data_IF_711489166749
#
_entry.id   IF_711489166749
#
_cell.length_a   1.000
_cell.length_b   1.000
_cell.length_c   1.000
_cell.angle_alpha   90.00
_cell.angle_beta   90.00
_cell.angle_gamma   90.00
#
_symmetry.space_group_name_H-M   'P 1'
#
loop_
_entity.id
_entity.type
_entity.pdbx_description
1 polymer ?
#
# COMPACT_ATOMS: atom_id res chain seq x y z
N UNK A 1 -13.92 -2.73 33.05
CA UNK A 1 -13.12 -3.21 32.45
C UNK A 1 -12.38 -2.28 31.75
N UNK A 2 -11.38 -2.07 32.40
CA UNK A 2 -10.38 -0.87 31.89
C UNK A 2 -9.99 -1.24 30.01
N UNK A 3 -10.31 -0.56 29.06
CA UNK A 3 -9.49 -0.55 27.66
C UNK A 3 -8.04 -1.07 27.58
N UNK A 4 -7.42 -0.86 29.24
CA UNK A 4 -5.80 -1.01 28.82
C UNK A 4 -4.64 -1.85 28.69
N UNK A 5 -5.82 -2.62 27.92
CA UNK A 5 -5.15 -4.35 27.51
C UNK A 5 -5.37 -4.22 26.28
N UNK A 6 -6.03 -3.13 25.61
CA UNK A 6 -6.57 -3.49 24.08
C UNK A 6 -5.57 -3.10 23.29
N UNK A 7 -5.32 -3.75 22.06
CA UNK A 7 -4.30 -3.79 21.04
C UNK A 7 -4.65 -3.25 19.73
N UNK A 8 -4.64 -2.26 18.96
CA UNK A 8 -4.82 -2.09 17.57
C UNK A 8 -3.98 -2.72 16.74
N UNK A 9 -4.06 -3.49 15.75
CA UNK A 9 -2.83 -4.38 14.72
C UNK A 9 -3.34 -3.44 13.56
N UNK A 10 -2.42 -2.71 12.92
CA UNK A 10 -2.74 -2.15 11.80
C UNK A 10 -2.20 -2.96 10.33
N UNK A 11 -2.51 -3.38 9.74
CA UNK A 11 -1.71 -4.16 8.39
C UNK A 11 -2.27 -3.51 6.94
N UNK A 12 -1.33 -3.92 6.21
CA UNK A 12 -0.78 -3.73 5.04
C UNK A 12 -2.43 -3.84 4.12
N UNK A 13 -3.10 -5.40 4.71
CA UNK A 13 -4.17 -6.17 4.04
C UNK A 13 -4.67 -6.69 5.38
N UNK A 14 -6.07 -7.50 5.17
CA UNK A 14 -6.61 -8.11 6.10
C UNK A 14 -5.66 -9.21 6.66
N UNK A 15 -5.30 -9.66 5.09
CA UNK A 15 -5.14 -11.28 5.30
C UNK A 15 -3.59 -10.85 6.15
N UNK A 16 -2.91 -9.97 5.61
CA UNK A 16 -1.08 -9.56 6.72
C UNK A 16 -1.87 -9.97 8.02
N UNK A 17 -2.83 -9.10 8.62
CA UNK A 17 -3.44 -9.35 10.28
C UNK A 17 -3.68 -10.22 10.66
N UNK A 18 -4.13 -10.86 9.53
CA UNK A 18 -4.84 -12.83 9.98
C UNK A 18 -4.09 -13.49 10.49
N UNK A 19 -2.63 -13.28 9.40
CA UNK A 19 -1.71 -14.41 9.53
C UNK A 19 -0.83 -14.67 10.29
N UNK A 20 -0.86 -12.92 10.97
CA UNK A 20 0.33 -12.63 12.23
C UNK A 20 -0.52 -13.40 13.45
N UNK A 21 -1.85 -13.12 13.44
CA UNK A 21 -2.88 -13.66 14.70
C UNK A 21 -2.86 -15.15 14.37
N UNK A 22 -2.81 -15.57 13.37
CA UNK A 22 -2.98 -17.33 13.27
C UNK A 22 -1.19 -18.07 13.79
N UNK A 23 -0.61 -16.86 13.28
CA UNK A 23 1.26 -17.44 13.83
C UNK A 23 0.97 -17.39 15.62
N UNK A 24 0.55 -16.43 16.47
CA UNK A 24 0.82 -16.37 17.28
C UNK A 24 -0.63 -17.33 18.38
N UNK A 25 -1.77 -17.25 17.69
CA UNK A 25 -2.31 -18.29 18.14
C UNK A 25 -1.93 -19.68 17.87
N UNK A 26 -1.60 -20.32 16.82
CA UNK A 26 -0.34 -21.58 16.74
C UNK A 26 0.22 -21.81 18.39
N UNK A 27 0.57 -21.26 18.32
CA UNK A 27 1.29 -21.69 20.39
C UNK A 27 0.92 -22.24 20.70
N UNK A 28 -0.85 -21.96 20.98
CA UNK A 28 -1.81 -22.49 22.35
C UNK A 28 -2.53 -21.29 22.96
N UNK A 29 -2.09 -20.09 22.60
CA UNK A 29 -2.46 -18.82 23.47
C UNK A 29 -3.80 -18.49 22.87
N UNK A 30 -5.15 -18.18 23.46
CA UNK A 30 -6.22 -17.50 23.15
C UNK A 30 -5.78 -16.00 23.00
N UNK A 31 -5.80 -14.94 22.18
CA UNK A 31 -5.45 -13.39 21.87
C UNK A 31 -6.74 -12.85 22.13
N UNK A 32 -6.84 -12.15 23.69
CA UNK A 32 -8.19 -11.32 23.88
C UNK A 32 -7.75 -9.82 23.28
N UNK A 33 -8.27 -8.86 23.53
CA UNK A 33 -8.54 -7.48 23.30
C UNK A 33 -7.65 -6.88 21.82
N UNK A 34 -7.21 -7.94 21.24
CA UNK A 34 -6.38 -7.46 19.89
C UNK A 34 -7.72 -6.96 18.31
N UNK A 35 -8.04 -5.87 17.94
CA UNK A 35 -8.32 -5.31 17.20
C UNK A 35 -7.76 -5.21 15.69
N UNK A 36 -7.57 -6.25 15.04
CA UNK A 36 -6.77 -6.62 13.78
C UNK A 36 -7.46 -6.20 12.85
N UNK A 37 -7.07 -5.15 11.73
CA UNK A 37 -7.41 -5.17 10.46
C UNK A 37 -6.53 -3.86 9.17
N UNK A 38 -6.56 -4.09 8.45
CA UNK A 38 -6.13 -2.84 7.26
C UNK A 38 -6.43 -2.02 8.00
N UNK A 39 -5.07 -1.26 7.70
CA UNK A 39 -5.12 0.23 7.76
C UNK A 39 -6.03 1.36 6.97
N UNK A 40 -5.87 0.65 6.00
CA UNK A 40 -7.79 1.34 5.27
C UNK A 40 -9.25 1.41 5.95
N UNK A 41 -9.44 0.01 6.27
CA UNK A 41 -10.05 -0.35 7.06
C UNK A 41 -10.63 0.76 8.02
N UNK A 42 -9.25 0.61 9.13
CA UNK A 42 -9.13 1.04 10.06
C UNK A 42 -9.57 3.18 9.77
N UNK A 43 -9.07 3.54 9.04
CA UNK A 43 -9.17 4.45 8.76
C UNK A 43 -10.50 4.85 7.99
N UNK A 44 -11.45 4.38 7.46
CA UNK A 44 -12.82 4.37 7.21
C UNK A 44 -13.71 4.56 8.02
N UNK A 45 -13.40 3.54 9.52
CA UNK A 45 -13.83 3.27 10.94
C UNK A 45 -13.66 4.88 11.78
N UNK A 46 -12.36 5.23 11.59
CA UNK A 46 -12.13 6.62 12.36
C UNK A 46 -12.14 7.98 11.45
N UNK A 47 -12.75 7.54 10.50
CA UNK A 47 -13.49 8.95 9.87
C UNK A 47 -15.10 8.66 9.62
N UNK A 48 -15.59 7.62 10.36
CA UNK A 48 -17.20 7.74 9.73
C UNK A 48 -17.94 8.50 9.90
N UNK A 49 -17.95 8.78 11.48
CA UNK A 49 -19.23 10.27 12.12
C UNK A 49 -18.48 11.04 11.16
N UNK A 50 -17.77 12.14 10.29
CA UNK A 50 -17.31 13.08 9.81
C UNK A 50 -17.64 12.99 8.67
N UNK A 51 -17.29 11.88 7.99
CA UNK A 51 -18.11 11.40 6.27
C UNK A 51 -19.61 11.25 6.43
N UNK A 52 -20.35 10.78 7.47
CA UNK A 52 -21.85 10.77 7.94
C UNK A 52 -22.31 12.57 7.68
N UNK A 53 -21.48 13.11 9.08
CA UNK A 53 -22.22 14.83 8.98
C UNK A 53 -21.68 15.16 7.67
N UNK A 54 -21.19 15.02 7.00
CA UNK A 54 -20.59 15.76 5.53
C UNK A 54 -21.39 15.29 4.59
N UNK A 55 -22.23 13.93 4.89
CA UNK A 55 -22.96 13.13 3.57
C UNK A 55 -22.33 12.79 2.39
N UNK A 56 -21.00 12.27 3.06
CA UNK A 56 -19.94 11.83 1.93
C UNK A 56 -19.78 10.13 2.13
N UNK A 57 -19.13 9.42 1.22
CA UNK A 57 -19.23 8.12 0.92
C UNK A 57 -18.00 7.94 0.49
N UNK A 58 -17.23 7.13 1.30
CA UNK A 58 -16.29 6.53 0.49
C UNK A 58 -16.20 6.13 -0.87
N UNK A 59 -15.36 6.19 -1.99
CA UNK A 59 -15.44 6.03 -3.92
C UNK A 59 -14.50 4.35 -3.87
N UNK A 60 -15.58 3.40 -4.76
CA UNK A 60 -14.85 2.15 -4.93
C UNK A 60 -13.63 2.42 -5.99
N UNK A 61 -13.26 1.61 -6.15
CA UNK A 61 -11.82 1.85 -7.47
C UNK A 61 -12.80 1.65 -9.01
N UNK A 62 -13.77 1.24 -9.17
CA UNK A 62 -14.68 1.43 -10.08
C UNK A 62 -15.17 3.02 -10.43
N UNK A 63 -15.55 3.38 -9.14
CA UNK A 63 -16.67 4.39 -8.81
C UNK A 63 -15.61 5.30 -9.49
N UNK A 64 -14.10 5.69 -8.87
CA UNK A 64 -12.89 6.76 -9.47
C UNK A 64 -12.72 6.70 -10.99
N UNK A 65 -13.02 5.48 -11.58
CA UNK A 65 -13.08 5.16 -12.79
C UNK A 65 -14.17 5.64 -13.81
N UNK A 66 -15.65 5.52 -13.02
CA UNK A 66 -16.88 5.85 -13.39
C UNK A 66 -16.52 7.53 -13.56
N UNK A 67 -16.33 8.24 -12.35
CA UNK A 67 -16.21 10.01 -12.06
C UNK A 67 -15.11 10.47 -13.31
N UNK A 68 -13.88 9.51 -13.53
CA UNK A 68 -12.96 10.09 -13.77
C UNK A 68 -13.04 9.96 -16.05
N UNK A 69 -14.01 9.12 -15.84
CA UNK A 69 -14.65 8.80 -17.35
C UNK A 69 -15.62 9.96 -17.75
N UNK A 70 -16.25 10.33 -16.56
CA UNK A 70 -17.47 11.46 -16.96
C UNK A 70 -17.39 12.85 -16.70
N UNK A 71 -15.93 12.96 -15.85
CA UNK A 71 -15.21 14.25 -16.22
C UNK A 71 -14.42 14.58 -17.55
N UNK A 72 -13.71 13.32 -17.60
CA UNK A 72 -13.21 13.73 -19.21
C UNK A 72 -14.28 13.90 -20.58
N UNK A 73 -15.25 12.88 -20.04
CA UNK A 73 -16.54 13.42 -21.40
C UNK A 73 -16.85 14.76 -21.37
N UNK A 74 -16.95 15.38 -19.88
CA UNK A 74 -17.79 16.75 -20.00
C UNK A 74 -16.75 17.48 -20.40
N UNK A 75 -15.20 17.66 -19.71
CA UNK A 75 -14.08 18.47 -20.27
C UNK A 75 -14.18 18.24 -21.73
N UNK A 76 -14.50 17.08 -22.45
CA UNK A 76 -14.22 17.39 -23.73
C UNK A 76 -15.46 18.05 -24.79
N UNK A 77 -16.67 18.06 -24.31
CA UNK A 77 -17.86 18.29 -24.63
C UNK A 77 -17.82 19.38 -24.53
N UNK A 78 -17.14 20.15 -23.42
CA UNK A 78 -17.35 21.74 -23.30
C UNK A 78 -15.91 22.58 -24.14
N UNK A 79 -15.18 21.45 -24.18
CA UNK A 79 -13.90 22.23 -25.36
C UNK A 79 -12.90 22.52 -24.86
N UNK A 80 -12.84 22.19 -23.31
CA UNK A 80 -11.72 22.32 -22.42
C UNK A 80 -10.68 21.76 -22.17
N UNK A 81 -10.28 20.92 -23.36
CA UNK A 81 -9.45 19.69 -23.64
C UNK A 81 -8.44 20.09 -24.90
N UNK A 82 -7.44 20.54 -25.11
CA UNK A 82 -6.54 20.95 -26.12
C UNK A 82 -6.06 19.30 -26.84
N UNK A 83 -5.06 19.49 -25.80
CA UNK A 83 -4.31 17.81 -26.57
C UNK A 83 -4.60 16.59 -25.76
N UNK A 84 -5.22 16.69 -25.20
CA UNK A 84 -5.99 15.00 -24.60
C UNK A 84 -7.44 14.90 -25.40
N UNK A 85 -7.75 16.23 -26.25
CA UNK A 85 -9.17 15.37 -27.02
C UNK A 85 -9.46 14.49 -27.57
N UNK A 86 -8.04 14.54 -28.69
CA UNK A 86 -8.37 12.73 -29.30
C UNK A 86 -8.47 11.85 -28.37
N UNK A 87 -8.18 11.41 -27.07
CA UNK A 87 -7.78 10.26 -26.57
C UNK A 87 -9.18 10.18 -25.39
N UNK A 88 -9.97 11.41 -25.29
CA UNK A 88 -11.08 11.26 -23.76
C UNK A 88 -11.87 10.58 -23.86
N UNK A 89 -12.20 9.97 -25.12
CA UNK A 89 -13.39 8.98 -25.29
C UNK A 89 -12.70 7.41 -25.73
N UNK A 90 -11.23 7.50 -25.73
CA UNK A 90 -10.95 6.03 -26.16
C UNK A 90 -11.01 5.01 -25.03
N UNK A 91 -10.88 3.66 -25.15
CA UNK A 91 -11.17 2.91 -24.16
C UNK A 91 -9.63 3.03 -23.62
N UNK A 92 -9.90 2.95 -21.94
CA UNK A 92 -8.96 3.13 -21.08
C UNK A 92 -8.19 4.26 -20.73
N UNK A 93 -8.60 5.34 -21.02
CA UNK A 93 -8.39 6.60 -21.00
C UNK A 93 -8.77 6.93 -19.52
N UNK A 94 -10.20 6.75 -19.50
CA UNK A 94 -10.58 6.83 -18.08
C UNK A 94 -9.88 5.83 -16.87
N UNK A 95 -9.24 4.92 -17.11
CA UNK A 95 -8.40 4.16 -16.05
C UNK A 95 -6.96 5.07 -16.06
N UNK A 96 -6.57 4.60 -16.87
CA UNK A 96 -5.33 5.73 -16.89
C UNK A 96 -5.33 6.65 -15.74
N UNK A 97 -6.83 7.70 -16.43
CA UNK A 97 -6.60 8.88 -15.68
C UNK A 97 -6.87 9.12 -14.30
N UNK A 98 -7.85 8.11 -13.89
CA UNK A 98 -8.10 7.81 -12.61
C UNK A 98 -7.35 7.21 -11.41
N UNK A 99 -5.95 6.40 -12.32
CA UNK A 99 -4.91 6.37 -11.42
C UNK A 99 -4.09 7.38 -11.51
N UNK A 100 -3.76 8.76 -12.32
CA UNK A 100 -3.16 9.89 -12.30
C UNK A 100 -3.84 10.55 -11.52
N UNK A 101 -4.68 11.04 -11.57
CA UNK A 101 -5.61 11.98 -10.10
C UNK A 101 -5.93 10.86 -8.87
N UNK A 102 -5.73 10.00 -9.13
CA UNK A 102 -5.54 9.36 -7.89
C UNK A 102 -3.94 9.51 -7.07
N UNK A 103 -2.67 9.78 -7.73
CA UNK A 103 -1.41 10.04 -7.71
C UNK A 103 -1.49 11.36 -7.22
N UNK A 104 -1.91 11.90 -8.05
CA UNK A 104 -1.99 13.70 -7.84
C UNK A 104 -2.47 14.19 -6.64
N UNK A 105 -4.45 13.66 -6.39
CA UNK A 105 -4.42 13.70 -5.02
C UNK A 105 -4.24 13.18 -3.94
N UNK A 106 -3.03 11.93 -3.96
CA UNK A 106 -2.54 11.38 -2.86
C UNK A 106 -1.15 12.14 -2.48
N UNK A 107 -0.61 12.62 -3.51
CA UNK A 107 0.36 13.80 -3.44
C UNK A 107 -0.14 15.59 -2.98
N UNK A 108 -1.64 15.73 -2.87
CA UNK A 108 -1.44 16.78 -2.68
C UNK A 108 -1.62 17.80 -3.66
N UNK A 109 -1.11 17.51 -4.82
CA UNK A 109 -1.31 18.53 -5.90
C UNK A 109 -2.55 19.23 -6.48
N UNK A 110 -2.67 20.36 -6.26
CA UNK A 110 -3.71 21.30 -6.46
C UNK A 110 -3.89 21.45 -7.92
N UNK A 111 -4.94 21.57 -8.08
CA UNK A 111 -5.26 21.83 -9.70
C UNK A 111 -4.69 23.07 -10.48
N UNK A 112 -4.58 23.77 -9.93
CA UNK A 112 -3.71 25.57 -10.10
C UNK A 112 -2.30 24.89 -10.47
N UNK A 113 -1.73 24.48 -9.90
CA UNK A 113 -0.14 24.00 -10.32
C UNK A 113 0.15 23.60 -11.40
N UNK A 114 -0.86 22.65 -11.94
CA UNK A 114 -0.72 22.20 -13.60
C UNK A 114 -1.96 23.00 -14.52
N UNK A 115 -1.76 24.49 -14.48
CA UNK A 115 -2.50 24.58 -15.54
C UNK A 115 -1.39 26.28 -15.93
N UNK A 116 -0.28 26.47 -15.15
CA UNK A 116 0.54 27.23 -16.00
C UNK A 116 1.58 26.86 -17.15
N UNK A 117 1.77 25.24 -17.37
CA UNK A 117 2.15 24.53 -18.42
C UNK A 117 1.11 23.77 -19.12
N UNK A 118 1.44 24.32 -20.72
CA UNK A 118 0.51 23.95 -21.41
C UNK A 118 1.06 22.47 -21.67
N UNK A 119 1.78 21.18 -20.78
CA UNK A 119 1.51 20.23 -20.95
C UNK A 119 0.55 19.36 -20.01
N UNK A 120 0.50 20.20 -19.03
CA UNK A 120 -0.26 19.57 -18.18
C UNK A 120 -1.44 19.96 -17.91
N UNK A 121 -1.82 21.23 -18.63
CA UNK A 121 -3.00 22.31 -18.51
C UNK A 121 -4.16 21.21 -18.86
N UNK A 122 -4.64 20.62 -19.53
CA UNK A 122 -5.49 19.86 -19.79
C UNK A 122 -6.17 18.44 -18.43
N UNK A 123 -4.42 18.21 -18.01
CA UNK A 123 -4.58 17.10 -16.43
C UNK A 123 -5.39 17.88 -15.41
N UNK A 124 -4.37 19.59 -15.29
CA UNK A 124 -5.20 20.16 -14.69
C UNK A 124 -6.91 20.71 -14.24
N UNK A 125 -7.68 20.75 -15.64
CA UNK A 125 -8.82 20.75 -15.81
C UNK A 125 -9.80 19.59 -15.82
N UNK A 126 -8.71 18.50 -16.39
CA UNK A 126 -9.60 17.33 -15.86
C UNK A 126 -9.34 16.80 -14.09
N UNK A 127 -8.21 16.90 -13.39
CA UNK A 127 -8.48 16.73 -12.10
C UNK A 127 -9.18 17.96 -11.05
N UNK A 128 -9.75 19.34 -11.74
CA UNK A 128 -10.74 20.11 -11.26
C UNK A 128 -12.24 19.44 -11.06
N UNK A 129 -12.56 19.53 -12.91
CA UNK A 129 -13.39 18.63 -13.09
C UNK A 129 -13.99 17.29 -11.86
N UNK A 130 -13.14 16.42 -12.04
CA UNK A 130 -12.98 15.04 -11.04
C UNK A 130 -13.33 16.01 -9.70
N UNK A 131 -12.90 16.98 -9.36
CA UNK A 131 -13.02 16.76 -7.45
C UNK A 131 -14.44 17.39 -7.93
N UNK A 132 -14.90 18.36 -8.85
CA UNK A 132 -16.61 18.83 -9.07
C UNK A 132 -17.32 17.26 -8.85
N UNK A 133 -16.86 16.81 -9.45
CA UNK A 133 -18.41 15.43 -10.00
C UNK A 133 -17.94 14.83 -8.41
N UNK A 134 -17.01 14.86 -7.78
CA UNK A 134 -16.68 13.66 -6.65
C UNK A 134 -17.57 14.98 -5.50
N UNK A 135 -17.35 16.17 -5.36
CA UNK A 135 -17.94 16.73 -4.55
C UNK A 135 -19.70 16.71 -4.99
N UNK A 136 -20.12 16.75 -5.86
CA UNK A 136 -21.68 16.74 -6.68
C UNK A 136 -22.34 15.49 -5.87
N UNK A 137 -21.34 14.60 -5.92
CA UNK A 137 -22.10 12.79 -5.81
C UNK A 137 -21.90 12.51 -3.97
N UNK A 138 -21.44 13.38 -3.21
CA UNK A 138 -21.02 13.39 -1.84
C UNK A 138 -19.89 12.24 -1.29
N UNK A 139 -18.89 12.34 -2.35
CA UNK A 139 -17.96 10.90 -2.96
C UNK A 139 -16.54 10.95 -1.88
N UNK A 140 -16.05 10.73 -1.17
CA UNK A 140 -14.41 10.27 -0.75
C UNK A 140 -13.64 9.97 -0.75
N UNK A 141 -12.33 10.14 -1.61
CA UNK A 141 -11.76 9.17 -2.09
C UNK A 141 -10.51 8.88 -0.60
N UNK A 142 -9.54 8.12 -0.92
CA UNK A 142 -8.74 7.85 0.15
C UNK A 142 -7.97 8.95 1.08
N UNK A 143 -7.48 9.91 -0.21
CA UNK A 143 -6.79 10.92 0.63
C UNK A 143 -7.45 11.98 1.35
N UNK A 144 -9.06 11.83 1.12
CA UNK A 144 -10.36 12.72 2.08
C UNK A 144 -10.51 11.85 3.13
N UNK A 145 -10.49 10.60 3.07
CA UNK A 145 -10.92 9.29 4.21
C UNK A 145 -10.03 9.72 5.50
N UNK A 146 -8.29 9.69 4.61
CA UNK A 146 -7.45 9.73 5.57
C UNK A 146 -7.49 11.08 6.09
N UNK A 147 -7.57 12.35 5.44
CA UNK A 147 -7.66 13.37 6.47
C UNK A 147 -8.62 13.73 7.31
N UNK A 148 -9.72 13.19 7.30
CA UNK A 148 -11.13 13.21 7.69
C UNK A 148 -10.67 12.46 9.35
N UNK A 149 -9.85 11.14 9.26
CA UNK A 149 -9.48 10.35 10.46
C UNK A 149 -8.71 10.80 10.77
N UNK A 150 -7.59 11.81 10.53
CA UNK A 150 -6.33 12.94 11.06
C UNK A 150 -6.94 13.94 12.30
N UNK A 151 -8.29 14.39 11.30
CA UNK A 151 -9.26 15.29 12.11
C UNK A 151 -9.41 14.68 13.23
N UNK A 152 -10.29 13.50 12.83
CA UNK A 152 -11.35 12.71 14.13
C UNK A 152 -10.55 12.46 15.37
N UNK A 153 -9.16 12.22 14.90
CA UNK A 153 -7.95 11.71 15.94
C UNK A 153 -7.78 13.05 16.99
N UNK A 154 -7.16 14.05 16.11
CA UNK A 154 -6.34 15.47 16.92
C UNK A 154 -7.76 16.27 17.50
N UNK A 155 -9.61 15.66 17.00
CA UNK A 155 -10.37 16.29 18.21
C UNK A 155 -10.81 15.22 19.39
N UNK A 156 -10.08 14.36 19.36
CA UNK A 156 -10.79 13.21 20.02
C UNK A 156 -12.04 12.33 19.64
N UNK A 157 -12.67 12.60 18.74
CA UNK A 157 -14.10 11.76 17.90
C UNK A 157 -13.87 10.10 17.49
N UNK A 158 -12.15 9.96 17.09
CA UNK A 158 -12.24 8.60 16.86
C UNK A 158 -11.39 8.13 17.98
N UNK A 159 -12.22 6.88 18.64
CA UNK A 159 -11.81 6.05 19.96
C UNK A 159 -10.60 4.94 18.81
N UNK A 160 -9.91 5.08 20.12
CA UNK A 160 -8.42 4.33 19.30
C UNK A 160 -8.00 3.48 20.75
N UNK A 161 -7.34 2.28 20.79
CA UNK A 161 -6.95 1.62 21.86
C UNK A 161 -5.76 1.97 22.22
N UNK A 162 -5.20 2.50 23.10
CA UNK A 162 -3.88 2.92 23.93
C UNK A 162 -2.71 2.28 23.32
N UNK A 163 -2.46 1.78 22.54
CA UNK A 163 -1.82 0.43 22.06
C UNK A 163 -1.98 0.09 20.95
N UNK A 164 -0.69 -0.15 19.90
CA UNK A 164 -0.77 0.09 18.24
C UNK A 164 0.58 -0.82 17.51
N UNK A 165 0.27 -1.63 17.13
CA UNK A 165 0.90 -2.23 16.10
C UNK A 165 0.88 -2.36 14.77
N UNK A 166 1.91 -1.37 13.90
CA UNK A 166 1.85 -1.30 12.72
C UNK A 166 3.05 -1.81 11.54
N UNK A 167 2.19 -2.94 11.01
CA UNK A 167 2.88 -4.06 10.66
C UNK A 167 3.03 -3.75 8.92
N UNK A 168 3.77 -3.50 9.01
CA UNK A 168 4.69 -3.28 7.29
C UNK A 168 4.27 -1.97 6.56
N UNK A 169 3.71 -1.32 7.30
CA UNK A 169 2.78 -0.08 6.87
C UNK A 169 3.83 1.10 5.92
N UNK A 170 3.61 0.82 4.41
CA UNK A 170 4.07 1.81 3.62
C UNK A 170 3.18 2.95 3.32
N UNK A 171 4.05 4.33 3.68
CA UNK A 171 3.78 5.64 3.76
C UNK A 171 3.63 5.79 2.02
N UNK A 172 2.65 5.82 1.46
CA UNK A 172 2.62 6.39 0.53
C UNK A 172 1.93 7.79 -0.13
N UNK A 173 1.64 8.16 0.53
CA UNK A 173 0.46 10.18 0.44
C UNK A 173 1.07 10.79 1.71
N UNK A 174 1.38 11.91 1.45
CA UNK A 174 0.86 13.25 2.57
C UNK A 174 0.12 12.52 2.99
N UNK A 175 -1.08 12.68 2.90
CA UNK A 175 -2.36 12.37 4.03
C UNK A 175 -2.50 10.84 4.74
N UNK A 176 -1.57 10.26 4.33
CA UNK A 176 -1.64 8.52 5.12
C UNK A 176 -0.45 8.64 6.44
N UNK A 177 0.52 9.81 5.92
CA UNK A 177 1.67 10.17 6.63
C UNK A 177 0.81 10.75 7.93
N UNK A 178 0.12 12.15 7.38
CA UNK A 178 -0.53 12.86 8.71
C UNK A 178 -1.34 12.38 9.51
N UNK A 179 -1.76 10.84 8.99
CA UNK A 179 -2.78 10.04 9.56
C UNK A 179 -2.21 9.21 10.46
N UNK A 180 -0.79 9.24 10.21
CA UNK A 180 -0.37 7.81 11.01
C UNK A 180 0.31 8.57 12.35
N UNK A 181 0.77 10.28 12.14
CA UNK A 181 1.05 11.06 13.03
C UNK A 181 0.39 11.05 13.88
N UNK A 182 -0.82 11.74 13.26
CA UNK A 182 -2.11 12.02 14.12
C UNK A 182 -2.34 10.34 15.16
N UNK A 183 -2.19 9.26 14.90
CA UNK A 183 -2.77 8.50 15.43
C UNK A 183 -1.17 7.93 16.18
N UNK A 184 -0.36 8.22 16.33
CA UNK A 184 0.96 8.44 16.58
C UNK A 184 0.97 9.46 18.04
N UNK A 185 0.62 10.48 18.02
CA UNK A 185 0.49 11.67 18.82
C UNK A 185 -0.95 10.88 19.96
N UNK A 186 -1.40 10.31 19.27
CA UNK A 186 -2.97 9.99 20.60
C UNK A 186 -2.15 8.54 21.43
N UNK A 187 -1.36 7.77 21.36
CA UNK A 187 -0.85 6.72 21.58
C UNK A 187 -0.21 6.80 22.68
N UNK A 188 -0.13 5.68 23.80
CA UNK A 188 1.12 5.93 24.92
C UNK A 188 2.04 4.60 24.52
N UNK A 189 1.77 3.78 23.62
CA UNK A 189 2.78 2.72 23.07
C UNK A 189 2.57 2.26 21.36
N UNK A 190 3.55 2.39 20.76
CA UNK A 190 3.24 1.97 19.02
C UNK A 190 4.26 1.28 18.76
N UNK A 191 4.56 -0.04 18.16
CA UNK A 191 5.49 -0.96 17.90
C UNK A 191 5.32 -1.05 16.46
N UNK A 192 5.80 -0.98 15.39
CA UNK A 192 5.93 -0.21 14.12
C UNK A 192 7.27 -1.81 13.49
N UNK A 193 7.09 -2.42 12.45
CA UNK A 193 7.70 -3.45 12.02
C UNK A 193 8.03 -2.56 10.50
N UNK A 194 9.13 -2.92 9.90
CA UNK A 194 9.47 -2.94 8.62
C UNK A 194 10.25 -4.04 7.93
N UNK A 195 10.06 -4.05 6.94
CA UNK A 195 11.09 -4.91 6.00
C UNK A 195 12.36 -4.82 6.10
N UNK A 196 12.99 -5.94 6.06
CA UNK A 196 14.90 -5.27 6.12
C UNK A 196 15.00 -4.98 4.45
N UNK A 197 15.72 -3.94 4.77
CA UNK A 197 16.26 -2.76 3.35
C UNK A 197 14.88 -1.88 2.92
N UNK A 198 14.22 -1.98 3.85
CA UNK A 198 13.44 -0.36 3.81
C UNK A 198 13.51 0.73 4.38
N UNK A 199 15.07 0.86 3.69
CA UNK A 199 15.18 2.47 4.58
C UNK A 199 14.62 3.77 4.78
N UNK A 200 13.59 3.90 3.84
CA UNK A 200 12.88 5.13 3.70
C UNK A 200 11.88 4.88 4.85
N UNK A 201 11.23 3.76 4.38
CA UNK A 201 9.64 3.92 5.51
C UNK A 201 10.71 3.75 7.09
N UNK A 202 12.21 2.88 7.36
CA UNK A 202 12.65 2.89 8.54
C UNK A 202 12.64 4.69 9.04
N UNK A 203 13.26 5.51 8.05
CA UNK A 203 13.88 7.03 8.73
C UNK A 203 12.55 7.65 8.71
N UNK A 204 11.43 7.10 8.12
CA UNK A 204 10.15 8.00 8.13
C UNK A 204 9.69 7.59 9.56
N UNK A 205 9.66 6.43 9.88
CA UNK A 205 9.29 6.09 11.00
C UNK A 205 9.93 6.54 12.36
N UNK A 206 11.63 6.35 12.29
CA UNK A 206 11.80 6.98 13.09
C UNK A 206 11.52 8.20 13.40
N UNK A 207 11.53 9.09 12.72
CA UNK A 207 10.87 10.66 12.33
C UNK A 207 9.78 10.89 13.24
N UNK A 208 9.11 9.92 13.11
CA UNK A 208 7.80 10.34 13.33
C UNK A 208 7.61 9.38 15.11
N UNK A 209 7.95 8.43 15.63
CA UNK A 209 7.85 7.72 16.69
C UNK A 209 9.51 7.88 17.84
N UNK A 210 10.41 8.27 17.10
CA UNK A 210 11.57 8.97 17.82
C UNK A 210 12.38 7.21 18.05
N UNK A 211 13.83 7.68 18.27
CA UNK A 211 14.80 6.59 18.24
C UNK A 211 14.89 5.46 19.33
N UNK A 212 13.40 5.00 19.74
CA UNK A 212 13.64 4.56 20.82
C UNK A 212 13.61 3.03 20.83
N UNK A 213 13.99 2.24 19.68
CA UNK A 213 14.26 0.70 19.51
C UNK A 213 14.41 0.14 18.28
N UNK A 214 15.25 0.51 17.56
CA UNK A 214 15.48 -0.38 16.23
C UNK A 214 16.32 -1.92 16.53
N UNK A 215 15.28 -2.85 16.91
CA UNK A 215 15.81 -4.03 16.95
C UNK A 215 15.52 -4.44 15.76
N UNK A 216 16.58 -5.47 14.76
CA UNK A 216 16.66 -6.49 14.09
C UNK A 216 15.98 -7.45 14.29
N UNK A 217 15.01 -7.94 14.43
CA UNK A 217 14.10 -9.42 14.74
C UNK A 217 14.80 -10.54 13.66
N UNK A 218 16.19 -11.09 13.56
CA UNK A 218 16.12 -12.05 13.12
C UNK A 218 15.29 -13.52 13.54
N UNK A 219 14.10 -13.20 12.70
CA UNK A 219 13.26 -14.48 13.11
C UNK A 219 13.69 -15.82 12.54
N UNK A 220 14.26 -15.90 11.83
CA UNK A 220 15.47 -17.26 11.68
C UNK A 220 16.70 -17.47 12.07
N UNK A 221 17.19 -17.03 13.53
CA UNK A 221 18.09 -17.36 13.64
C UNK A 221 18.41 -19.04 14.33
N UNK A 222 17.79 -19.84 14.15
CA UNK A 222 17.69 -21.24 14.41
C UNK A 222 17.94 -21.90 13.06
N UNK A 223 17.12 -20.95 11.77
CA UNK A 223 17.27 -21.48 10.30
C UNK A 223 18.65 -20.57 9.67
N UNK A 224 19.79 -21.10 9.15
CA UNK A 224 20.49 -20.78 8.71
C UNK A 224 20.12 -20.50 7.73
N UNK A 225 19.58 -19.29 6.54
CA UNK A 225 19.48 -19.43 4.68
C UNK A 225 20.81 -19.95 3.85
N UNK A 226 20.54 -20.54 2.97
CA UNK A 226 21.39 -20.77 2.05
C UNK A 226 22.63 -19.02 2.03
N UNK A 227 23.72 -18.62 1.86
CA UNK A 227 24.35 -17.71 1.62
C UNK A 227 23.71 -17.20 0.30
N UNK A 228 23.24 -17.38 -0.60
CA UNK A 228 22.78 -16.97 -1.73
C UNK A 228 21.17 -16.14 -1.76
N UNK A 229 20.47 -17.25 -0.78
CA UNK A 229 19.27 -15.99 -0.05
C UNK A 229 19.37 -15.48 0.89
N UNK A 230 20.30 -15.57 1.84
CA UNK A 230 20.61 -13.87 2.68
C UNK A 230 20.98 -13.01 1.65
N UNK A 231 21.88 -13.28 1.14
CA UNK A 231 22.21 -11.95 0.16
C UNK A 231 21.25 -11.20 -0.81
N UNK A 232 20.35 -12.13 -1.65
CA UNK A 232 19.05 -12.01 -2.08
C UNK A 232 18.31 -10.89 -0.81
N UNK A 233 17.78 -11.40 0.09
CA UNK A 233 16.75 -10.96 1.05
C UNK A 233 17.74 -9.75 1.90
N UNK A 234 19.01 -9.17 2.00
CA UNK A 234 19.55 -8.62 1.78
C UNK A 234 19.44 -7.35 1.68
N UNK A 235 20.02 -7.56 0.25
CA UNK A 235 20.09 -6.60 -1.39
C UNK A 235 19.21 -6.43 -2.19
N UNK A 236 18.04 -7.53 -2.26
CA UNK A 236 16.94 -7.11 -3.02
C UNK A 236 15.89 -5.70 -3.33
N UNK A 237 16.54 -4.78 -2.24
CA UNK A 237 15.42 -3.37 -2.40
C UNK A 237 16.56 -2.27 -1.77
N UNK A 238 18.02 -3.10 -1.56
CA UNK A 238 19.13 -1.68 -2.13
C UNK A 238 19.00 -1.07 -3.24
N UNK A 239 18.76 0.10 -3.06
CA UNK A 239 19.36 1.00 -4.26
C UNK A 239 20.92 1.51 -3.99
N UNK A 240 21.88 1.12 -4.69
CA UNK A 240 22.98 1.85 -4.69
C UNK A 240 24.06 1.39 -4.08
N UNK A 241 24.27 -0.33 -3.47
CA UNK A 241 25.11 -0.85 -2.72
C UNK A 241 26.20 -1.89 -3.37
N UNK A 242 27.25 -1.06 -3.24
CA UNK A 242 28.35 -1.67 -3.95
C UNK A 242 27.97 -3.38 -3.58
N UNK A 243 28.25 -4.48 -4.54
CA UNK A 243 28.07 -5.66 -4.56
C UNK A 243 29.91 -6.00 -4.45
N UNK A 244 30.60 -5.15 -4.72
CA UNK A 244 32.04 -5.47 -4.45
C UNK A 244 33.03 -5.98 -3.06
N UNK A 245 33.06 -7.03 -3.30
CA UNK A 245 33.59 -7.76 -2.79
C UNK A 245 32.49 -8.97 -1.71
N UNK A 246 32.01 -9.16 -1.65
CA UNK A 246 31.00 -10.45 -1.70
C UNK A 246 31.03 -11.58 -2.39
N UNK A 247 31.66 -12.48 -1.65
CA UNK A 247 32.03 -13.94 -2.07
C UNK A 247 30.67 -14.60 -3.08
N UNK A 248 30.99 -15.03 -4.42
CA UNK A 248 29.85 -15.89 -4.59
C UNK A 248 29.80 -17.11 -4.17
N UNK A 249 28.82 -17.63 -4.03
CA UNK A 249 28.14 -18.72 -2.90
C UNK A 249 28.60 -19.89 -4.53
N UNK A 250 30.13 -21.11 -3.75
CA UNK A 250 29.60 -22.01 -4.94
C UNK A 250 28.58 -23.31 -4.07
N UNK A 251 26.89 -22.77 -4.49
CA UNK A 251 25.99 -23.16 -3.97
C UNK A 251 25.99 -24.87 -5.49
N UNK A 252 25.48 -25.78 -5.05
CA UNK A 252 24.91 -26.62 -6.23
C UNK A 252 24.01 -27.62 -5.60
N UNK A 253 22.52 -27.20 -5.93
CA UNK A 253 22.10 -26.62 -6.75
C UNK A 253 21.78 -24.81 -6.05
N UNK A 254 21.47 -24.14 -6.84
CA UNK A 254 21.76 -22.78 -6.39
C UNK A 254 20.37 -22.30 -5.26
N UNK A 255 20.39 -21.99 -4.68
CA UNK A 255 18.83 -21.39 -3.57
C UNK A 255 18.04 -20.52 -4.31
N UNK A 256 18.61 -19.45 -5.31
CA UNK A 256 18.18 -18.85 -5.84
C UNK A 256 18.80 -18.63 -7.31
N UNK A 257 17.67 -18.11 -8.27
CA UNK A 257 17.55 -18.44 -9.54
C UNK A 257 17.37 -17.68 -10.19
N UNK A 258 17.95 -16.74 -11.17
CA UNK A 258 17.07 -15.43 -11.63
C UNK A 258 17.20 -16.25 -13.69
N UNK A 259 15.74 -16.26 -13.79
CA UNK A 259 15.59 -16.31 -15.49
C UNK A 259 14.45 -14.93 -16.07
N UNK A 260 14.38 -15.30 -17.34
CA UNK A 260 13.88 -14.28 -17.85
C UNK A 260 12.98 -15.10 -19.06
N UNK A 261 11.88 -13.99 -19.80
CA UNK A 261 10.96 -15.08 -20.69
C UNK A 261 10.48 -14.01 -21.45
N UNK A 262 10.42 -14.20 -22.76
CA UNK A 262 9.66 -13.43 -23.52
C UNK A 262 7.80 -12.71 -23.40
N UNK A 263 8.18 -12.16 -22.27
CA UNK A 263 6.52 -11.89 -22.08
C UNK A 263 5.84 -12.57 -21.34
N UNK A 264 5.33 -12.22 -20.74
CA UNK A 264 4.38 -12.55 -19.40
C UNK A 264 3.71 -14.26 -19.66
N UNK A 265 3.46 -14.30 -20.73
CA UNK A 265 3.02 -15.62 -21.25
C UNK A 265 3.50 -16.35 -21.25
N UNK A 266 5.07 -16.48 -22.00
CA UNK A 266 6.21 -17.31 -21.55
C UNK A 266 6.76 -17.41 -20.19
N UNK A 267 6.59 -16.44 -19.38
CA UNK A 267 6.82 -16.75 -17.97
C UNK A 267 6.02 -17.28 -17.22
N UNK A 268 4.42 -16.80 -17.59
CA UNK A 268 3.67 -17.77 -16.96
C UNK A 268 3.94 -19.35 -16.71
N UNK A 269 4.70 -20.09 -18.09
CA UNK A 269 4.51 -21.23 -18.87
C UNK A 269 5.92 -21.47 -17.81
N UNK A 270 6.73 -20.94 -17.56
CA UNK A 270 8.24 -21.59 -17.27
C UNK A 270 8.43 -21.40 -15.88
N UNK A 271 7.15 -20.57 -15.14
CA UNK A 271 7.05 -20.32 -13.95
C UNK A 271 6.23 -22.48 -13.22
N UNK A 272 5.62 -22.33 -14.32
CA UNK A 272 4.19 -23.59 -14.10
C UNK A 272 5.36 -24.83 -14.29
N UNK A 273 6.64 -24.73 -15.63
CA UNK A 273 7.43 -25.73 -15.36
C UNK A 273 8.43 -25.85 -14.36
N UNK A 274 8.87 -24.80 -13.60
CA UNK A 274 9.99 -25.04 -12.44
C UNK A 274 8.81 -25.39 -11.42
N UNK A 275 7.61 -25.15 -11.05
CA UNK A 275 6.91 -25.53 -9.75
C UNK A 275 6.71 -27.15 -10.20
N UNK A 276 6.07 -27.85 -11.20
CA UNK A 276 6.30 -28.97 -11.59
C UNK A 276 7.40 -30.20 -11.12
N UNK A 277 8.50 -29.16 -11.24
CA UNK A 277 10.00 -29.90 -11.35
C UNK A 277 10.32 -29.90 -10.15
N UNK A 278 9.95 -28.62 -9.04
CA UNK A 278 10.00 -28.96 -7.51
C UNK A 278 9.39 -29.80 -7.03
N UNK A 279 8.10 -29.92 -7.81
CA UNK A 279 6.99 -30.61 -6.80
C UNK A 279 7.37 -32.26 -7.25
N UNK A 280 8.08 -32.50 -8.38
CA UNK A 280 8.24 -34.00 -8.86
C UNK A 280 9.26 -34.16 -7.98
N UNK A 281 10.68 -33.15 -7.29
CA UNK A 281 11.02 -33.56 -6.31
C UNK A 281 10.97 -33.57 -4.67
N UNK A 282 9.61 -33.72 -4.58
CA UNK A 282 8.98 -33.84 -3.35
C UNK A 282 8.52 -32.66 -2.48
N UNK A 283 9.10 -31.56 -3.10
CA UNK A 283 8.24 -30.01 -2.83
C UNK A 283 6.58 -29.95 -2.90
N UNK A 284 6.01 -30.21 -1.70
CA UNK A 284 4.55 -30.26 -1.42
C UNK A 284 3.95 -28.76 -2.30
N UNK A 285 2.67 -28.39 -3.12
CA UNK A 285 2.34 -27.23 -3.91
C UNK A 285 1.88 -26.35 -2.66
N UNK A 286 1.44 -26.45 -1.28
CA UNK A 286 1.35 -25.66 -0.18
C UNK A 286 2.71 -25.00 0.24
N UNK A 287 3.65 -25.41 -0.15
CA UNK A 287 4.72 -24.73 0.16
C UNK A 287 5.25 -23.92 -0.71
N UNK A 288 4.78 -23.71 -1.60
CA UNK A 288 5.62 -23.04 -3.18
C UNK A 288 4.23 -21.46 -2.98
N UNK A 289 5.42 -20.45 -3.06
CA UNK A 289 4.37 -18.70 -3.25
C UNK A 289 4.85 -18.34 -4.55
N UNK A 290 4.15 -17.80 -5.30
CA UNK A 290 4.73 -16.74 -6.22
C UNK A 290 4.10 -15.36 -6.14
N UNK A 291 4.91 -14.56 -5.93
CA UNK A 291 4.77 -13.01 -5.91
C UNK A 291 4.61 -12.07 -7.18
N UNK A 292 3.67 -11.51 -7.24
CA UNK A 292 3.87 -10.79 -8.20
C UNK A 292 3.33 -9.43 -8.21
N UNK A 293 3.96 -8.63 -8.61
CA UNK A 293 3.76 -6.88 -8.69
C UNK A 293 1.80 -6.42 -8.95
N UNK A 294 1.87 -6.59 -10.37
CA UNK A 294 0.83 -6.50 -10.72
C UNK A 294 0.32 -8.06 -11.41
N UNK A 295 -0.73 -8.49 -10.65
CA UNK A 295 -1.29 -9.60 -10.56
C UNK A 295 -2.33 -9.71 -12.01
N UNK A 296 -2.75 -8.18 -12.63
CA UNK A 296 -3.42 -8.08 -13.62
C UNK A 296 -3.04 -8.27 -14.78
N UNK A 297 -1.20 -8.49 -15.03
CA UNK A 297 -1.04 -8.87 -16.31
C UNK A 297 -0.77 -10.28 -16.76
N UNK A 298 -1.29 -11.12 -15.47
CA UNK A 298 -1.04 -12.32 -15.05
C UNK A 298 -2.47 -13.24 -15.33
N UNK A 299 -3.00 -12.35 -15.16
CA UNK A 299 -4.54 -12.92 -15.59
C UNK A 299 -5.02 -12.74 -17.14
N UNK A 300 -5.88 -13.79 -17.67
CA UNK A 300 -6.56 -14.03 -18.84
C UNK A 300 -7.43 -12.44 -18.55
#
# INVERSE_FOLDING_TARGET
>A
MEHEDEVLLLAPSRGAADDLLRGLTGTGAGLLGVHAMSFQQWAREAASLDLAARGLRPITPLGTEAIAARAARLAAADGELERLSPVAGMPGFARSLASTIGELRAAGVPASALMDDNGTRDLGRLLERFTGEMERFGLADRPTVHRLAAEALAEGRAIVPPRSIWLDLFVRSGAQADLLKALAACRREVVATVAAGDAESLDWLTSVLGDEVVANVDQDADRKPEAALRRAQRFVFETGGDAEGMPSPEETPPSVDLFSAAGEGQECVEIARRIRHAAADGLAFDRIAIFVRQPTAYLP
#
